data_IF_807997738713
#
_entry.id   IF_807997738713
#
_cell.length_a   1.000
_cell.length_b   1.000
_cell.length_c   1.000
_cell.angle_alpha   90.00
_cell.angle_beta   90.00
_cell.angle_gamma   90.00
#
_symmetry.space_group_name_H-M   'P 1'
#
loop_
_entity.id
_entity.type
_entity.pdbx_description
1 polymer ?
#
# COMPACT_ATOMS: atom_id res chain seq x y z
N UNK A 1 20.49 2.39 0.04
CA UNK A 1 19.61 2.30 -0.55
C UNK A 1 18.67 3.53 -1.06
N UNK A 2 18.83 4.35 0.05
CA UNK A 2 18.46 5.71 -0.01
C UNK A 2 19.09 6.53 -1.28
N UNK A 3 20.49 6.59 -1.12
CA UNK A 3 20.97 7.27 -1.87
C UNK A 3 21.65 6.95 -3.61
N UNK A 4 21.16 5.22 -3.59
CA UNK A 4 20.95 4.50 -5.13
C UNK A 4 19.96 5.23 -5.83
N UNK A 5 18.68 5.07 -5.30
CA UNK A 5 17.43 5.49 -5.66
C UNK A 5 17.23 7.31 -5.79
N UNK A 6 17.83 8.17 -5.22
CA UNK A 6 18.28 9.11 -5.55
C UNK A 6 19.09 9.90 -6.57
N UNK A 7 20.29 8.90 -6.83
CA UNK A 7 21.29 8.62 -7.84
C UNK A 7 20.28 8.29 -9.48
N UNK A 8 19.28 7.36 -8.81
CA UNK A 8 18.64 6.57 -10.10
C UNK A 8 17.79 7.75 -10.70
N UNK A 9 17.00 8.43 -9.98
CA UNK A 9 16.02 9.59 -9.84
C UNK A 9 17.09 10.80 -11.00
N UNK A 10 17.90 11.27 -10.59
CA UNK A 10 18.66 12.13 -10.95
C UNK A 10 19.09 11.67 -12.15
N UNK A 11 19.38 10.68 -12.49
CA UNK A 11 19.89 10.08 -14.21
C UNK A 11 18.57 10.00 -14.87
N UNK A 12 17.61 9.73 -14.43
CA UNK A 12 16.36 9.72 -15.26
C UNK A 12 15.96 11.12 -15.93
N UNK A 13 16.03 12.16 -14.68
CA UNK A 13 15.36 13.22 -15.03
C UNK A 13 16.32 14.21 -15.56
N UNK A 14 18.15 14.16 -15.60
CA UNK A 14 19.10 14.92 -16.36
C UNK A 14 19.47 14.31 -17.22
N UNK A 15 19.77 13.07 -17.85
CA UNK A 15 20.07 11.96 -19.01
C UNK A 15 18.94 11.59 -19.65
N UNK A 16 18.21 11.23 -19.20
CA UNK A 16 17.08 9.91 -19.81
C UNK A 16 15.71 10.55 -20.68
N UNK A 17 15.39 12.04 -19.24
CA UNK A 17 14.55 12.29 -19.87
C UNK A 17 14.76 13.29 -21.48
N UNK A 18 16.02 14.06 -21.47
CA UNK A 18 15.60 14.96 -22.45
C UNK A 18 16.03 14.38 -23.65
N UNK A 19 16.28 12.72 -23.66
CA UNK A 19 16.12 11.60 -24.77
C UNK A 19 14.81 11.23 -25.30
N UNK A 20 13.81 11.48 -24.62
CA UNK A 20 12.28 10.87 -24.47
C UNK A 20 11.72 11.92 -25.62
N UNK A 21 11.31 12.08 -26.83
CA UNK A 21 11.00 12.96 -27.17
C UNK A 21 9.50 12.31 -27.52
N UNK A 22 9.11 11.38 -27.70
CA UNK A 22 7.27 10.51 -27.49
C UNK A 22 6.74 11.07 -26.59
N UNK A 23 6.07 12.28 -26.34
CA UNK A 23 5.09 12.64 -25.59
C UNK A 23 4.49 11.76 -24.32
N UNK A 24 4.21 10.46 -24.59
CA UNK A 24 3.49 9.67 -23.95
C UNK A 24 4.64 8.87 -23.06
N UNK A 25 5.53 8.20 -23.83
CA UNK A 25 6.47 7.76 -23.04
C UNK A 25 7.25 9.15 -22.21
N UNK A 26 7.28 10.17 -22.22
CA UNK A 26 7.70 10.96 -21.26
C UNK A 26 6.72 10.97 -20.50
N UNK A 27 5.94 11.16 -20.50
CA UNK A 27 4.66 11.14 -19.46
C UNK A 27 4.52 9.65 -18.22
N UNK A 28 5.16 8.82 -19.10
CA UNK A 28 5.72 7.40 -18.14
C UNK A 28 6.31 7.80 -17.41
N UNK A 29 7.62 8.38 -17.60
CA UNK A 29 9.09 8.33 -17.87
C UNK A 29 8.71 9.20 -16.30
N UNK A 30 8.41 10.39 -16.37
CA UNK A 30 7.55 11.44 -15.16
C UNK A 30 7.42 10.77 -13.92
N UNK A 31 6.24 9.54 -14.35
CA UNK A 31 5.24 9.58 -13.37
C UNK A 31 6.38 8.16 -12.77
N UNK A 32 7.45 6.79 -13.40
CA UNK A 32 7.98 6.25 -12.96
C UNK A 32 9.13 7.30 -11.85
N UNK A 33 9.45 8.17 -12.24
CA UNK A 33 10.37 8.97 -11.42
C UNK A 33 9.79 9.24 -10.04
N UNK A 34 8.17 10.13 -9.97
CA UNK A 34 7.80 10.70 -8.99
C UNK A 34 7.32 9.40 -8.39
N UNK A 35 6.72 8.19 -8.74
CA UNK A 35 6.90 6.91 -7.76
C UNK A 35 8.06 6.36 -6.92
N UNK A 36 9.20 6.77 -7.62
CA UNK A 36 10.65 6.99 -7.15
C UNK A 36 11.10 7.33 -5.85
N UNK A 37 10.17 8.63 -6.89
CA UNK A 37 10.80 9.33 -5.36
C UNK A 37 9.78 9.42 -4.11
N UNK A 38 8.52 9.37 -4.68
CA UNK A 38 7.74 8.62 -3.47
C UNK A 38 8.34 7.02 -2.29
N UNK A 39 8.76 6.41 -2.86
CA UNK A 39 9.44 5.51 -2.63
C UNK A 39 10.52 5.99 -1.86
N UNK A 40 11.77 6.44 -2.10
CA UNK A 40 12.55 7.17 -1.11
C UNK A 40 12.11 7.72 -0.13
N UNK A 41 11.14 8.58 -0.06
CA UNK A 41 10.77 9.55 1.16
C UNK A 41 9.97 8.97 1.98
N UNK A 42 9.16 7.37 1.38
CA UNK A 42 8.93 6.73 2.30
C UNK A 42 9.83 5.72 3.26
N UNK A 43 10.75 5.18 2.81
CA UNK A 43 11.60 3.99 2.89
C UNK A 43 11.76 4.44 4.37
N UNK A 44 12.62 5.52 4.31
CA UNK A 44 13.22 5.57 6.27
C UNK A 44 11.58 5.00 7.20
N UNK A 45 10.63 5.43 7.07
CA UNK A 45 9.74 4.99 7.80
C UNK A 45 8.91 3.61 7.94
N UNK A 46 9.59 2.87 6.94
CA UNK A 46 8.80 1.68 7.04
C UNK A 46 9.26 0.28 8.04
N UNK A 47 10.63 0.70 8.57
CA UNK A 47 10.61 0.19 10.06
C UNK A 47 9.92 0.18 11.08
N UNK A 48 9.71 1.50 11.50
CA UNK A 48 8.95 2.06 12.21
C UNK A 48 7.73 1.38 12.39
N UNK A 49 7.15 1.51 11.37
CA UNK A 49 5.57 1.40 10.38
C UNK A 49 5.48 -0.36 10.80
N UNK A 50 6.67 -0.92 10.00
CA UNK A 50 6.09 -2.81 10.21
C UNK A 50 6.45 -3.24 12.12
N UNK A 51 7.45 -2.14 12.70
CA UNK A 51 7.24 -2.41 14.37
C UNK A 51 6.15 -2.27 14.57
N UNK A 52 5.78 -1.08 14.51
CA UNK A 52 4.09 -0.64 15.04
C UNK A 52 2.60 -1.52 14.59
N UNK A 53 3.19 -1.96 13.85
CA UNK A 53 1.41 -2.83 12.68
C UNK A 53 2.13 -4.21 13.80
N UNK A 54 3.51 -5.09 13.70
CA UNK A 54 3.82 -6.07 14.28
C UNK A 54 3.13 -5.93 15.60
N UNK A 55 3.35 -5.07 16.67
CA UNK A 55 2.48 -4.94 17.86
C UNK A 55 1.47 -4.77 18.12
N UNK A 56 0.81 -3.92 17.01
CA UNK A 56 -0.91 -3.91 17.42
C UNK A 56 -1.22 -4.99 16.90
N UNK A 57 -0.72 -5.92 15.80
CA UNK A 57 -1.14 -7.24 15.02
C UNK A 57 -1.14 -8.46 16.16
N UNK A 58 -0.26 -8.30 17.15
CA UNK A 58 -0.01 -8.77 18.22
C UNK A 58 -0.88 -8.88 19.55
N UNK A 59 -1.28 -8.17 19.97
CA UNK A 59 -1.74 -7.37 20.75
C UNK A 59 -3.36 -7.99 20.09
N UNK A 60 -3.82 -7.67 18.73
CA UNK A 60 -4.82 -7.83 18.64
C UNK A 60 -5.19 -9.61 18.63
N UNK A 61 -3.96 -10.02 18.10
CA UNK A 61 -4.59 -11.46 18.38
C UNK A 61 -4.38 -12.49 19.94
N UNK A 62 -4.09 -11.30 20.43
CA UNK A 62 -3.62 -12.26 22.01
C UNK A 62 -5.25 -11.73 22.43
N UNK A 63 -5.99 -10.81 22.28
CA UNK A 63 -7.68 -10.58 22.70
C UNK A 63 -8.63 -11.51 21.98
N UNK A 64 -8.18 -11.63 20.97
CA UNK A 64 -9.44 -12.94 20.09
C UNK A 64 -8.93 -13.93 20.35
N UNK A 65 -7.33 -14.68 20.95
CA UNK A 65 -6.83 -15.89 20.95
C UNK A 65 -8.15 -17.20 22.00
N UNK A 66 -8.79 -16.62 23.04
CA UNK A 66 -10.22 -17.19 23.55
C UNK A 66 -11.26 -17.85 22.50
N UNK A 67 -10.95 -16.98 21.49
CA UNK A 67 -12.32 -16.91 20.66
C UNK A 67 -12.13 -18.28 19.04
N UNK A 68 -10.31 -18.77 18.72
CA UNK A 68 -9.92 -19.54 17.87
C UNK A 68 -10.27 -20.88 18.44
N UNK A 69 -10.23 -21.24 16.98
CA UNK A 69 -10.06 -22.66 17.18
C UNK A 69 -8.95 -22.97 17.94
N UNK A 70 -8.75 -24.02 18.93
CA UNK A 70 -7.01 -24.69 19.62
C UNK A 70 -6.23 -24.94 18.45
N UNK A 71 -6.30 -24.98 17.30
CA UNK A 71 -4.96 -25.07 16.26
C UNK A 71 -4.66 -23.82 16.01
N UNK A 72 -5.42 -22.56 15.87
CA UNK A 72 -5.48 -21.64 15.11
C UNK A 72 -4.57 -20.91 16.56
N UNK A 73 -5.17 -20.75 17.80
CA UNK A 73 -5.08 -20.17 18.62
C UNK A 73 -3.20 -20.97 19.48
N UNK A 74 -2.91 -22.34 19.27
CA UNK A 74 -1.42 -22.90 19.00
C UNK A 74 -0.39 -21.84 18.66
N UNK A 75 -0.99 -21.59 17.30
CA UNK A 75 -0.41 -21.36 16.33
C UNK A 75 0.02 -19.60 16.79
N UNK A 76 -1.15 -19.13 16.86
CA UNK A 76 -0.88 -17.58 17.63
C UNK A 76 -0.09 -17.63 19.06
N UNK A 77 0.05 -18.49 19.71
CA UNK A 77 1.01 -18.81 20.95
C UNK A 77 2.30 -18.91 20.47
N UNK A 78 2.78 -19.86 19.51
CA UNK A 78 3.55 -20.30 19.00
C UNK A 78 4.41 -18.88 18.94
N UNK A 79 3.78 -18.50 17.66
CA UNK A 79 4.46 -16.59 16.75
C UNK A 79 4.21 -16.02 18.16
N UNK A 80 3.41 -15.78 18.90
CA UNK A 80 3.82 -15.01 19.82
C UNK A 80 4.97 -14.59 21.27
N UNK A 81 5.11 -15.95 21.19
CA UNK A 81 6.24 -16.81 22.59
C UNK A 81 7.83 -16.16 21.44
N UNK A 82 7.58 -16.03 20.38
CA UNK A 82 8.93 -15.73 19.52
C UNK A 82 9.57 -14.39 19.60
N UNK A 83 11.18 -14.41 20.21
CA UNK A 83 11.22 -12.87 20.77
C UNK A 83 11.07 -12.03 19.46
N UNK A 84 10.70 -10.59 19.96
CA UNK A 84 10.61 -9.67 19.06
C UNK A 84 11.91 -9.39 18.14
N UNK A 85 11.27 -8.91 16.57
CA UNK A 85 13.00 -8.42 15.57
C UNK A 85 13.80 -7.65 16.35
N UNK A 86 14.71 -6.95 15.88
CA UNK A 86 15.19 -5.97 16.36
C UNK A 86 14.90 -4.72 15.15
N UNK A 87 14.49 -3.71 16.08
CA UNK A 87 13.50 -2.77 15.60
C UNK A 87 14.52 -1.59 14.32
N UNK A 88 15.46 -2.20 14.08
CA UNK A 88 16.78 -1.78 13.01
C UNK A 88 16.31 -2.70 11.57
N UNK A 89 16.06 -4.34 12.06
CA UNK A 89 16.38 -5.37 10.61
C UNK A 89 14.45 -5.12 10.22
N UNK A 90 14.72 -4.15 9.22
CA UNK A 90 13.15 -4.33 8.16
C UNK A 90 13.02 -5.63 7.95
N UNK A 91 14.06 -6.04 7.23
CA UNK A 91 13.54 -7.48 6.79
C UNK A 91 13.07 -8.85 7.97
N UNK A 92 13.89 -8.99 9.23
CA UNK A 92 13.08 -9.80 10.02
C UNK A 92 11.54 -9.13 10.42
N UNK A 93 11.50 -7.67 10.73
CA UNK A 93 10.19 -6.98 10.86
C UNK A 93 9.21 -7.20 9.98
N UNK A 94 9.39 -7.40 8.03
CA UNK A 94 8.07 -8.13 7.47
C UNK A 94 7.70 -9.19 7.48
N UNK A 95 9.04 -10.51 8.02
CA UNK A 95 9.01 -11.54 8.28
C UNK A 95 7.95 -12.04 9.16
N UNK A 96 7.87 -11.00 10.24
CA UNK A 96 7.03 -11.21 11.31
C UNK A 96 6.21 -10.96 10.95
N UNK A 97 5.78 -9.46 10.22
CA UNK A 97 4.15 -8.56 9.80
C UNK A 97 3.47 -10.06 9.22
N UNK A 98 4.22 -10.42 7.94
CA UNK A 98 3.58 -11.36 7.32
C UNK A 98 2.76 -12.70 7.42
N UNK A 99 3.82 -13.31 8.98
CA UNK A 99 3.36 -14.58 9.56
C UNK A 99 2.08 -14.10 10.65
N UNK A 100 2.19 -12.46 11.33
CA UNK A 100 1.02 -12.09 11.93
C UNK A 100 -0.23 -11.85 10.99
N UNK A 101 -0.07 -11.19 9.60
CA UNK A 101 -1.02 -10.54 8.87
C UNK A 101 -1.91 -12.00 8.64
N UNK A 102 -1.17 -13.24 8.20
CA UNK A 102 -2.02 -14.95 8.01
C UNK A 102 -3.00 -15.05 9.35
N UNK A 103 -2.08 -14.86 10.09
CA UNK A 103 -2.83 -15.42 10.93
C UNK A 103 -4.28 -14.59 12.01
N UNK A 104 -4.20 -12.99 11.73
CA UNK A 104 -5.53 -12.06 11.27
C UNK A 104 -6.02 -12.78 10.36
N UNK A 105 -6.12 -13.03 9.24
CA UNK A 105 -6.69 -13.17 8.14
C UNK A 105 -7.81 -14.46 8.63
N UNK A 106 -7.00 -15.27 8.80
CA UNK A 106 -7.50 -16.92 9.47
C UNK A 106 -8.59 -16.47 10.80
N UNK A 107 -7.92 -15.50 11.78
CA UNK A 107 -8.79 -15.31 12.91
C UNK A 107 -10.02 -14.43 12.74
N UNK A 108 -9.90 -13.78 11.64
CA UNK A 108 -11.34 -12.81 11.22
C UNK A 108 -12.56 -13.56 10.85
N UNK A 109 -12.07 -15.12 9.92
CA UNK A 109 -12.67 -15.98 9.88
C UNK A 109 -13.53 -16.80 10.89
N UNK A 110 -13.32 -16.35 12.08
CA UNK A 110 -13.58 -17.58 13.31
C UNK A 110 -15.17 -17.29 13.43
N UNK A 111 -16.06 -18.51 13.59
CA UNK A 111 -17.50 -17.94 13.90
C UNK A 111 -17.70 -18.07 15.34
N UNK A 112 -16.84 -17.65 16.34
CA UNK A 112 -17.06 -17.30 17.63
C UNK A 112 -17.13 -15.89 17.92
N UNK A 113 -16.53 -14.69 17.09
CA UNK A 113 -16.59 -13.71 17.24
C UNK A 113 -17.73 -12.89 17.62
N UNK A 114 -17.89 -12.01 18.32
CA UNK A 114 -18.64 -11.32 19.03
C UNK A 114 -18.18 -9.78 18.26
N UNK A 115 -19.55 -8.58 18.59
CA UNK A 115 -19.54 -7.49 17.83
C UNK A 115 -18.24 -6.70 18.53
N UNK A 116 -17.97 -7.00 19.82
CA UNK A 116 -16.79 -6.06 20.75
C UNK A 116 -15.45 -6.44 19.45
N UNK A 117 -15.58 -8.06 19.27
CA UNK A 117 -13.99 -8.41 18.26
C UNK A 117 -14.01 -7.76 16.93
N UNK A 118 -15.12 -7.78 16.25
CA UNK A 118 -15.99 -7.04 15.11
C UNK A 118 -15.11 -5.52 15.14
N UNK A 119 -15.52 -4.94 15.61
CA UNK A 119 -14.88 -3.46 16.54
C UNK A 119 -13.45 -3.52 16.80
N UNK A 120 -12.99 -4.34 17.13
CA UNK A 120 -11.46 -3.98 17.91
C UNK A 120 -10.72 -4.10 16.12
N UNK A 121 -11.10 -5.49 15.23
CA UNK A 121 -10.72 -5.46 13.95
C UNK A 121 -10.74 -4.49 13.23
N UNK A 122 -12.14 -3.93 13.32
CA UNK A 122 -12.31 -2.56 12.11
C UNK A 122 -11.13 -1.34 12.41
N UNK A 123 -11.14 -1.01 13.83
CA UNK A 123 -10.72 -0.01 14.28
C UNK A 123 -8.82 -0.77 14.35
N UNK A 124 -8.25 -1.82 14.19
CA UNK A 124 -7.07 -2.09 13.95
C UNK A 124 -6.52 -2.19 12.19
N UNK A 125 -7.73 -2.20 11.85
CA UNK A 125 -7.79 -1.97 9.90
C UNK A 125 -7.50 -0.53 9.89
N UNK A 126 -8.83 0.45 10.06
CA UNK A 126 -8.59 1.43 10.12
C UNK A 126 -7.10 2.13 10.49
N UNK A 127 -6.71 1.92 11.66
CA UNK A 127 -5.36 2.44 12.12
C UNK A 127 -4.14 2.51 11.79
N UNK A 128 -4.19 1.38 10.96
CA UNK A 128 -3.07 0.95 10.06
C UNK A 128 -3.08 1.32 8.81
N UNK A 129 -4.35 1.88 8.27
CA UNK A 129 -4.50 2.20 7.19
C UNK A 129 -3.81 3.60 7.13
N UNK A 130 -4.27 4.41 8.46
CA UNK A 130 -4.13 5.76 8.32
C UNK A 130 -2.39 5.92 8.46
N UNK A 131 -1.50 4.81 9.23
CA UNK A 131 -0.27 5.00 9.22
C UNK A 131 1.03 4.28 8.29
N UNK A 132 0.14 3.63 6.93
CA UNK A 132 0.84 3.68 5.51
C UNK A 132 1.98 4.57 5.55
N UNK A 133 3.28 4.37 5.75
CA UNK A 133 3.58 5.44 5.07
C UNK A 133 3.97 5.67 3.98
N UNK A 134 3.29 4.65 2.16
CA UNK A 134 3.11 5.41 1.15
C UNK A 134 1.84 5.40 1.30
N UNK A 135 1.03 6.47 1.11
CA UNK A 135 -0.25 6.85 0.24
C UNK A 135 0.24 7.17 -1.02
N UNK A 136 -0.62 6.03 -1.74
CA UNK A 136 -1.12 6.57 -3.12
C UNK A 136 -1.59 7.72 -3.56
N UNK A 137 -0.66 8.51 -4.26
CA UNK A 137 -1.58 9.55 -4.68
C UNK A 137 -1.62 9.67 -6.46
N UNK A 138 -2.86 9.82 -6.63
CA UNK A 138 -3.23 9.58 -7.94
C UNK A 138 -2.90 10.77 -8.93
N UNK A 139 -1.64 9.59 -9.36
CA UNK A 139 -0.72 10.27 -10.76
C UNK A 139 -2.13 11.09 -12.20
N UNK A 140 -2.55 12.75 -12.03
CA UNK A 140 -3.72 13.13 -12.52
C UNK A 140 -3.68 12.69 -14.09
N UNK A 141 -4.94 12.24 -14.12
CA UNK A 141 -5.10 11.29 -15.90
C UNK A 141 -4.63 12.22 -16.65
N UNK A 142 -4.27 11.65 -17.65
CA UNK A 142 -4.03 12.69 -18.86
C UNK A 142 -5.51 12.94 -19.67
N UNK A 143 -5.29 14.28 -19.57
CA UNK A 143 -6.33 15.42 -20.12
C UNK A 143 -6.70 14.41 -21.44
N UNK A 144 -8.02 14.66 -21.19
CA UNK A 144 -8.34 13.99 -22.76
C UNK A 144 -8.04 14.76 -23.90
N UNK A 145 -7.82 14.22 -24.84
CA UNK A 145 -7.32 14.94 -26.41
C UNK A 145 -8.60 15.57 -27.04
N UNK A 146 -8.26 16.91 -27.32
CA UNK A 146 -9.00 17.85 -27.51
C UNK A 146 -10.22 17.22 -28.24
N UNK A 147 -11.34 18.73 -28.16
CA UNK A 147 -12.55 18.56 -29.41
C UNK A 147 -12.14 18.06 -30.91
N UNK A 148 -12.81 16.98 -31.33
CA UNK A 148 -13.31 17.23 -32.71
C UNK A 148 -14.18 18.03 -33.13
N UNK A 149 -14.03 18.77 -34.20
CA UNK A 149 -14.75 19.99 -35.06
C UNK A 149 -15.67 19.43 -35.54
N UNK A 150 -17.14 19.95 -34.75
CA UNK A 150 -18.54 19.63 -35.38
C UNK A 150 -18.55 20.15 -36.86
N UNK A 151 -18.79 18.77 -37.29
CA UNK A 151 -18.88 19.34 -39.07
C UNK A 151 -21.03 19.24 -38.97
N UNK A 152 -21.37 20.13 -39.18
CA UNK A 152 -22.85 20.70 -39.41
C UNK A 152 -22.89 20.03 -41.00
N UNK A 153 -24.07 18.92 -41.24
CA UNK A 153 -24.22 18.96 -42.39
C UNK A 153 -25.68 19.24 -42.52
N UNK A 154 -25.80 20.16 -43.57
CA UNK A 154 -27.43 21.23 -43.89
C UNK A 154 -28.52 19.63 -43.94
N UNK A 155 -29.64 20.49 -42.87
CA UNK A 155 -31.00 20.01 -42.82
C UNK A 155 -31.84 20.53 -44.09
N UNK A 156 -32.30 19.68 -44.98
CA UNK A 156 -32.67 19.07 -46.13
C UNK A 156 -34.34 19.75 -45.79
N UNK A 157 -34.61 21.14 -46.41
CA UNK A 157 -36.64 21.62 -46.70
C UNK A 157 -37.18 20.53 -46.87
N UNK A 158 -38.44 21.05 -46.62
CA UNK A 158 -39.83 20.85 -46.92
C UNK A 158 -40.68 19.52 -46.63
N UNK A 159 -41.69 19.71 -45.96
CA UNK A 159 -42.95 19.24 -46.20
C UNK A 159 -43.56 18.13 -46.11
N UNK A 160 -44.61 17.77 -45.20
CA UNK A 160 -45.58 17.89 -45.23
C UNK A 160 -46.57 18.66 -44.09
#
# INVERSE_FOLDING_TARGET
MGEQLEGTCRILEQVVAPCVNDPFARTILDNLVANLRMLTGAMPGVAAFLRDDNRASAALLATLQATLSPELAQRVADTLAKPAPDAADSKALDVRNTALRALLSEAICSPGLTPAHHQAIRRHLSERAARVPMRYVPTVAAKPAGNAPNVTSPHNAHAT
#
